data_IF_252298092003
#
_entry.id   IF_252298092003
#
_cell.length_a   1.000
_cell.length_b   1.000
_cell.length_c   1.000
_cell.angle_alpha   90.00
_cell.angle_beta   90.00
_cell.angle_gamma   90.00
#
_symmetry.space_group_name_H-M   'P 1'
#
loop_
_entity.id
_entity.type
_entity.pdbx_description
1 polymer ?
#
# COMPACT_ATOMS: atom_id res chain seq x y z
N UNK A 1 11.30 -20.41 -15.11
CA UNK A 1 11.52 -19.46 -14.32
C UNK A 1 11.48 -18.26 -15.55
N UNK A 2 10.66 -17.02 -15.25
CA UNK A 2 11.03 -16.27 -16.29
C UNK A 2 12.41 -15.53 -16.14
N UNK A 3 12.91 -15.15 -17.56
CA UNK A 3 14.28 -14.32 -17.20
C UNK A 3 14.11 -13.43 -16.76
N UNK A 4 15.06 -12.85 -15.74
CA UNK A 4 15.19 -11.34 -15.32
C UNK A 4 15.97 -10.45 -16.51
N UNK A 5 14.96 -9.38 -16.65
CA UNK A 5 15.55 -8.23 -17.38
C UNK A 5 16.94 -7.80 -17.48
N UNK A 6 17.88 -7.73 -18.37
CA UNK A 6 18.72 -6.67 -18.30
C UNK A 6 19.15 -5.49 -17.77
N UNK A 7 17.68 -5.13 -18.16
CA UNK A 7 17.50 -3.05 -18.09
C UNK A 7 15.92 -3.24 -17.65
N UNK A 8 15.74 -2.14 -16.74
CA UNK A 8 14.75 -1.37 -16.11
C UNK A 8 14.71 -0.10 -15.89
N UNK A 9 13.33 0.38 -16.24
CA UNK A 9 13.27 1.72 -15.68
C UNK A 9 13.04 2.11 -14.61
N UNK A 10 12.61 1.00 -13.82
CA UNK A 10 12.25 1.41 -12.49
C UNK A 10 12.65 -0.34 -12.09
N UNK A 11 12.94 -0.54 -10.64
CA UNK A 11 12.66 -2.04 -10.21
C UNK A 11 12.22 -1.63 -8.81
N UNK A 12 11.20 -2.81 -8.34
CA UNK A 12 10.13 -2.35 -7.10
C UNK A 12 10.85 -3.69 -6.46
N UNK A 13 11.39 -3.49 -5.19
CA UNK A 13 11.72 -4.55 -4.31
C UNK A 13 10.81 -4.75 -3.08
N UNK A 14 10.07 -5.58 -2.94
CA UNK A 14 9.33 -5.98 -2.14
C UNK A 14 7.52 -5.63 -2.90
N UNK A 15 7.39 -5.85 -3.74
CA UNK A 15 6.55 -5.86 -4.76
C UNK A 15 5.24 -6.09 -4.57
N UNK A 16 5.04 -7.55 -3.34
CA UNK A 16 3.83 -8.19 -2.66
C UNK A 16 3.42 -7.45 -1.70
N UNK A 17 4.07 -6.57 -1.08
CA UNK A 17 3.57 -5.77 -0.42
C UNK A 17 2.45 -4.80 -0.75
N UNK A 18 1.85 -4.01 0.27
CA UNK A 18 1.09 -3.00 0.13
C UNK A 18 1.42 -1.63 -0.77
N UNK A 19 3.18 -1.41 -0.27
CA UNK A 19 3.31 -0.52 -0.66
C UNK A 19 4.19 -0.52 -1.97
N UNK A 20 5.09 -1.31 -1.82
CA UNK A 20 5.16 -1.51 -3.25
C UNK A 20 4.22 -2.26 -4.54
N UNK A 21 2.96 -2.72 -4.34
CA UNK A 21 2.14 -2.65 -5.40
C UNK A 21 1.02 -1.27 -5.35
N UNK A 22 1.55 -0.43 -4.08
CA UNK A 22 0.80 1.29 -4.53
C UNK A 22 1.97 1.77 -5.20
N UNK A 23 3.14 1.78 -5.06
CA UNK A 23 4.14 2.26 -6.05
C UNK A 23 3.81 2.10 -7.49
N UNK A 24 3.87 1.03 -7.82
CA UNK A 24 3.55 0.10 -9.11
C UNK A 24 2.24 0.58 -9.83
N UNK A 25 1.36 0.46 -8.81
CA UNK A 25 -0.43 1.02 -9.69
C UNK A 25 -0.05 2.15 -10.14
N UNK A 26 0.25 3.47 -9.09
CA UNK A 26 0.54 4.89 -9.30
C UNK A 26 1.23 5.13 -10.51
N UNK A 27 2.74 4.77 -10.78
CA UNK A 27 3.36 4.65 -11.81
C UNK A 27 2.50 4.51 -13.03
N UNK A 28 2.73 3.28 -12.87
CA UNK A 28 1.61 2.67 -14.40
C UNK A 28 0.16 3.78 -14.71
N UNK A 29 -0.36 4.12 -13.60
CA UNK A 29 -1.17 5.20 -13.66
C UNK A 29 -0.36 6.27 -14.60
N UNK A 30 0.71 7.03 -14.20
CA UNK A 30 0.93 7.91 -14.55
C UNK A 30 2.04 7.99 -15.94
N UNK A 31 1.92 6.72 -16.53
CA UNK A 31 2.26 6.58 -17.64
C UNK A 31 3.37 6.03 -18.25
N UNK A 32 3.69 5.49 -16.49
CA UNK A 32 5.38 4.79 -16.81
C UNK A 32 5.07 3.64 -17.55
N UNK A 33 6.16 3.05 -18.09
CA UNK A 33 6.08 1.59 -18.69
C UNK A 33 7.87 0.78 -17.76
N UNK A 34 8.37 -0.13 -18.50
CA UNK A 34 9.23 -0.97 -17.88
C UNK A 34 9.90 -1.10 -16.82
N UNK A 35 8.76 -1.37 -16.18
CA UNK A 35 9.04 -1.61 -14.41
C UNK A 35 8.74 -3.10 -13.69
N UNK A 36 10.01 -3.76 -13.45
CA UNK A 36 10.29 -4.78 -12.62
C UNK A 36 9.92 -5.22 -11.32
N UNK A 37 9.19 -5.52 -11.30
CA UNK A 37 8.80 -6.15 -9.11
C UNK A 37 9.50 -7.02 -8.90
N UNK A 38 9.94 -7.28 -8.13
CA UNK A 38 10.67 -8.49 -7.03
C UNK A 38 9.62 -8.91 -5.64
N UNK A 39 10.08 -9.78 -5.13
CA UNK A 39 9.32 -10.18 -4.22
C UNK A 39 10.70 -11.24 -3.37
N UNK A 40 10.69 -11.28 -2.31
CA UNK A 40 11.25 -12.58 -1.67
C UNK A 40 10.38 -13.95 -1.70
N UNK A 41 8.78 -13.36 -1.67
CA UNK A 41 8.24 -14.98 -1.61
C UNK A 41 7.23 -14.81 -2.82
N UNK A 42 6.13 -15.05 -2.43
CA UNK A 42 4.78 -15.06 -3.84
C UNK A 42 4.62 -12.99 -3.82
N UNK A 43 3.83 -13.35 -4.78
CA UNK A 43 2.91 -11.79 -5.12
C UNK A 43 1.59 -12.32 -5.15
N UNK A 44 0.86 -12.10 -4.22
CA UNK A 44 1.22 -11.03 -3.28
C UNK A 44 2.10 -11.50 -2.25
N UNK A 45 2.75 -10.93 -1.24
CA UNK A 45 3.46 -11.63 -0.49
C UNK A 45 3.10 -12.13 0.69
N UNK A 46 3.34 -13.75 1.23
CA UNK A 46 2.83 -14.37 2.40
C UNK A 46 3.89 -14.12 3.51
N UNK A 47 5.16 -13.86 2.94
CA UNK A 47 5.58 -13.53 4.49
C UNK A 47 5.83 -11.79 4.68
N UNK A 48 5.56 -10.42 4.13
CA UNK A 48 5.43 -9.12 4.54
C UNK A 48 4.44 -8.99 5.58
N UNK A 49 4.67 -7.82 6.19
CA UNK A 49 3.78 -7.30 7.37
C UNK A 49 2.22 -7.08 6.57
N UNK A 50 2.02 -6.93 5.46
CA UNK A 50 1.05 -6.42 4.24
C UNK A 50 0.38 -8.17 5.26
N UNK A 51 0.58 -9.30 4.50
CA UNK A 51 0.01 -10.24 4.96
C UNK A 51 -0.91 -10.25 6.11
N UNK A 52 -0.67 -9.82 7.37
CA UNK A 52 -1.24 -9.66 8.73
C UNK A 52 -1.23 -9.06 9.39
N UNK A 53 -1.97 -7.94 8.23
CA UNK A 53 -1.87 -6.44 9.32
C UNK A 53 -3.68 -6.22 9.41
N UNK A 54 -4.17 -5.99 10.71
CA UNK A 54 -5.49 -5.73 10.89
C UNK A 54 -6.14 -4.56 10.25
N UNK A 55 -5.71 -3.92 8.97
CA UNK A 55 -6.18 -3.11 8.36
C UNK A 55 -7.00 -1.81 8.68
N UNK A 56 -6.76 -1.60 9.65
CA UNK A 56 -7.58 0.16 10.45
C UNK A 56 -6.96 0.81 10.03
N UNK A 57 -8.17 1.94 9.75
CA UNK A 57 -7.32 3.35 9.11
C UNK A 57 -7.47 4.51 9.75
N UNK A 58 -7.16 5.06 10.58
CA UNK A 58 -7.44 6.51 11.68
C UNK A 58 -6.79 7.75 11.06
N UNK A 59 -7.35 8.54 10.56
CA UNK A 59 -7.18 9.65 10.02
C UNK A 59 -6.54 10.49 10.90
N UNK A 60 -6.94 10.33 12.55
CA UNK A 60 -6.25 11.53 13.38
C UNK A 60 -4.28 11.06 13.72
N UNK A 61 -3.95 12.29 13.47
CA UNK A 61 -2.25 11.97 13.79
C UNK A 61 -2.09 13.40 14.03
N UNK A 62 -0.56 13.62 14.70
CA UNK A 62 0.05 14.27 14.85
C UNK A 62 0.67 15.35 14.35
N UNK A 63 0.79 14.88 12.69
CA UNK A 63 1.36 15.13 11.91
C UNK A 63 0.55 15.42 10.66
N UNK A 64 0.41 16.61 9.42
CA UNK A 64 -0.72 17.32 8.66
C UNK A 64 -0.16 16.16 7.31
N UNK A 65 1.32 15.34 7.16
CA UNK A 65 1.42 14.92 5.96
C UNK A 65 0.82 13.45 6.42
N UNK A 66 0.83 12.71 7.83
CA UNK A 66 0.46 11.67 8.12
C UNK A 66 -1.26 11.93 7.72
N UNK A 67 -2.13 12.42 7.69
CA UNK A 67 -3.43 12.92 7.66
C UNK A 67 -3.94 12.85 6.40
N UNK A 68 -2.92 13.79 5.49
CA UNK A 68 -2.99 13.77 4.50
C UNK A 68 -2.76 12.36 3.56
N UNK A 69 -1.94 11.56 3.83
CA UNK A 69 -1.60 10.45 2.88
C UNK A 69 -2.90 9.30 3.63
N UNK A 70 -2.85 9.61 5.14
CA UNK A 70 -4.22 8.27 5.28
C UNK A 70 -5.34 8.39 4.60
N UNK A 71 -5.90 9.91 4.47
CA UNK A 71 -7.06 10.43 3.66
C UNK A 71 -7.23 10.26 2.54
N UNK A 72 -5.86 10.06 1.48
CA UNK A 72 -5.84 9.77 -0.10
C UNK A 72 -5.82 8.01 0.59
N UNK A 73 -4.94 7.73 1.18
CA UNK A 73 -5.62 6.42 1.09
C UNK A 73 -6.90 5.41 1.20
N UNK A 74 -7.18 6.28 2.31
CA UNK A 74 -9.17 5.99 2.36
C UNK A 74 -9.89 6.27 1.22
N UNK A 75 -9.61 7.28 0.58
CA UNK A 75 -10.44 7.52 -0.50
C UNK A 75 -9.78 6.49 -1.91
N UNK A 76 -9.03 6.46 -2.18
CA UNK A 76 -7.89 5.35 -2.94
C UNK A 76 -8.83 4.05 -2.66
N UNK A 77 -9.16 3.30 -1.46
CA UNK A 77 -9.64 1.98 -1.25
C UNK A 77 -11.02 2.10 -1.50
N UNK A 78 -11.79 2.93 -0.89
CA UNK A 78 -12.74 3.60 -1.45
C UNK A 78 -13.53 3.77 -2.59
N UNK A 79 -12.57 4.20 -3.43
CA UNK A 79 -12.91 4.10 -4.98
C UNK A 79 -12.28 2.81 -5.60
N UNK A 80 -12.01 1.64 -4.83
CA UNK A 80 -11.73 0.80 -5.01
C UNK A 80 -12.52 -0.17 -4.76
N UNK A 81 -13.71 0.05 -4.08
CA UNK A 81 -14.44 -0.65 -3.75
C UNK A 81 -13.68 -1.94 -2.33
N UNK A 82 -12.75 -1.29 -1.67
CA UNK A 82 -11.88 -2.45 -0.96
C UNK A 82 -11.65 -1.69 0.54
N UNK A 83 -12.80 -0.83 0.98
CA UNK A 83 -12.50 -0.22 2.24
C UNK A 83 -14.37 -0.17 2.91
N UNK A 84 -14.06 -0.60 3.83
CA UNK A 84 -15.37 -0.93 4.76
C UNK A 84 -15.41 0.44 5.35
N UNK A 85 -16.14 1.24 5.51
CA UNK A 85 -16.46 2.61 5.88
C UNK A 85 -17.39 2.71 7.07
N UNK A 86 -16.57 1.84 8.24
CA UNK A 86 -16.99 2.09 9.86
C UNK A 86 -16.84 2.61 10.86
N UNK A 87 -16.29 3.42 10.51
CA UNK A 87 -15.84 5.04 11.21
C UNK A 87 -14.46 4.41 12.43
N UNK A 88 -14.03 5.18 13.44
CA UNK A 88 -13.54 4.83 14.33
C UNK A 88 -13.11 5.67 15.36
N UNK A 89 -13.64 4.94 16.88
CA UNK A 89 -13.76 5.81 18.70
C UNK A 89 -12.38 5.22 19.10
N UNK A 90 -11.77 6.44 19.48
CA UNK A 90 -10.78 6.41 20.71
C UNK A 90 -11.47 6.59 22.15
N UNK A 91 -11.33 5.88 22.81
CA UNK A 91 -11.74 6.03 24.07
C UNK A 91 -10.69 6.31 25.17
N UNK A 92 -11.09 7.68 25.85
CA UNK A 92 -10.33 8.00 26.92
C UNK A 92 -11.53 7.77 28.09
N UNK A 93 -10.40 7.00 29.59
CA UNK A 93 -11.06 6.74 30.61
C UNK A 93 -10.50 7.57 31.85
N UNK A 94 -11.51 8.14 32.83
CA UNK A 94 -10.07 8.17 33.72
C UNK A 94 -10.42 7.12 35.03
N UNK A 95 -8.85 7.23 35.56
CA UNK A 95 -8.72 6.32 36.80
C UNK A 95 -8.56 7.05 37.99
#
# INVERSE_FOLDING_TARGET
MASFPERAKVVIIGQGGIVGASVAHHLIERGWDDIVGIDKSAIPTDVGSTAHASDFCFNTMHDQMTIFTTKYSIDFYDRMGRYERIGGLEVARVG
#
